data_IF_954960760954
#
_entry.id   IF_954960760954
#
_cell.length_a   1.000
_cell.length_b   1.000
_cell.length_c   1.000
_cell.angle_alpha   90.00
_cell.angle_beta   90.00
_cell.angle_gamma   90.00
#
_symmetry.space_group_name_H-M   'P 1'
#
loop_
_entity.id
_entity.type
_entity.pdbx_description
1 polymer ?
#
# COMPACT_ATOMS: atom_id res chain seq x y z
N UNK A 1 8.31 22.50 -18.44
CA UNK A 1 7.26 21.40 -18.91
C UNK A 1 7.66 20.22 -18.46
N UNK A 2 6.75 19.97 -17.12
CA UNK A 2 7.24 18.27 -16.54
C UNK A 2 6.07 17.41 -17.24
N UNK A 3 6.21 16.78 -18.13
CA UNK A 3 5.41 15.73 -18.87
C UNK A 3 4.39 15.13 -18.20
N UNK A 4 3.51 15.36 -18.73
CA UNK A 4 2.15 14.76 -17.72
C UNK A 4 2.01 13.04 -17.98
N UNK A 5 2.58 13.02 -18.62
CA UNK A 5 3.07 11.46 -18.61
C UNK A 5 3.84 10.67 -17.33
N UNK A 6 4.88 11.47 -16.74
CA UNK A 6 5.81 11.04 -16.03
C UNK A 6 4.87 11.07 -14.59
N UNK A 7 3.74 12.27 -14.36
CA UNK A 7 3.42 12.09 -13.16
C UNK A 7 2.13 11.17 -13.29
N UNK A 8 1.51 10.85 -13.94
CA UNK A 8 0.30 10.03 -14.50
C UNK A 8 1.16 8.54 -14.38
N UNK A 9 2.42 7.67 -14.76
CA UNK A 9 2.98 6.90 -14.16
C UNK A 9 3.09 6.92 -12.93
N UNK A 10 3.60 7.69 -11.88
CA UNK A 10 3.78 7.57 -10.91
C UNK A 10 2.90 7.35 -9.95
N UNK A 11 1.60 8.59 -10.21
CA UNK A 11 0.32 8.03 -9.70
C UNK A 11 -0.36 6.51 -9.89
N UNK A 12 0.25 5.87 -11.02
CA UNK A 12 -0.68 4.42 -11.44
C UNK A 12 0.30 3.55 -10.40
N UNK A 13 1.69 3.99 -10.53
CA UNK A 13 2.88 3.18 -9.27
C UNK A 13 2.62 3.05 -7.87
N UNK A 14 1.99 4.45 -7.62
CA UNK A 14 1.49 4.56 -6.15
C UNK A 14 0.36 3.59 -5.89
N UNK A 15 -0.64 3.78 -6.79
CA UNK A 15 -2.05 3.09 -6.97
C UNK A 15 -2.07 2.12 -6.57
N UNK A 16 -0.63 0.73 -7.84
CA UNK A 16 -0.69 -0.37 -7.46
C UNK A 16 0.14 -0.52 -6.45
N UNK A 17 1.25 0.05 -5.58
CA UNK A 17 1.66 -0.67 -4.40
C UNK A 17 0.42 -0.15 -3.59
N UNK A 18 0.13 1.04 -3.06
CA UNK A 18 -1.49 0.88 -2.08
C UNK A 18 -2.26 -0.64 -2.20
N UNK A 19 -2.47 -1.09 -3.61
CA UNK A 19 -2.91 -2.57 -3.62
C UNK A 19 -2.32 -3.34 -2.91
N UNK A 20 -0.90 -3.73 -3.45
CA UNK A 20 -0.08 -4.48 -3.10
C UNK A 20 -0.33 -4.39 -1.22
N UNK A 21 0.10 -3.49 -0.45
CA UNK A 21 -0.07 -3.42 0.95
C UNK A 21 -1.42 -3.56 1.51
N UNK A 22 -2.47 -3.27 0.86
CA UNK A 22 -3.79 -3.91 0.59
C UNK A 22 -3.98 -5.71 0.94
N UNK A 23 -3.28 -6.35 -0.50
CA UNK A 23 -3.14 -7.65 -0.82
C UNK A 23 -2.40 -8.36 0.44
N UNK A 24 -1.62 -7.67 1.49
CA UNK A 24 -0.35 -7.84 2.15
C UNK A 24 -1.38 -8.37 3.15
N UNK A 25 -1.81 -7.20 4.11
CA UNK A 25 -3.03 -7.52 4.56
C UNK A 25 -4.22 -8.76 4.86
N UNK A 26 -4.69 -9.34 3.96
CA UNK A 26 -5.32 -10.35 3.95
C UNK A 26 -4.46 -11.47 3.51
N UNK A 27 -3.76 -11.90 2.89
CA UNK A 27 -2.58 -13.07 2.49
C UNK A 27 -1.85 -13.16 3.85
N UNK A 28 -1.31 -11.72 4.67
CA UNK A 28 -0.66 -12.63 5.45
C UNK A 28 -0.90 -13.17 6.69
N UNK A 29 -2.03 -13.21 7.59
CA UNK A 29 -2.30 -14.44 8.45
C UNK A 29 -2.82 -15.74 7.97
N UNK A 30 -3.35 -15.64 6.38
CA UNK A 30 -3.30 -17.47 6.37
C UNK A 30 -2.24 -17.83 5.85
N UNK A 31 -1.13 -17.29 5.20
CA UNK A 31 -0.22 -17.91 4.54
C UNK A 31 0.96 -18.79 5.96
N UNK A 32 1.33 -17.56 6.50
CA UNK A 32 2.26 -17.67 7.56
C UNK A 32 1.33 -18.32 8.92
N UNK A 33 2.16 -19.46 9.66
CA UNK A 33 1.48 -20.43 10.70
C UNK A 33 2.45 -18.75 11.86
N UNK A 34 0.97 -18.15 12.12
CA UNK A 34 1.63 -16.66 13.17
C UNK A 34 1.64 -17.99 14.67
N UNK A 35 2.44 -17.77 15.30
CA UNK A 35 3.17 -18.02 16.66
C UNK A 35 2.44 -16.66 17.78
N UNK A 36 2.12 -15.52 17.65
CA UNK A 36 1.84 -14.21 18.06
C UNK A 36 0.65 -13.28 17.59
N UNK A 37 -0.46 -13.26 18.03
CA UNK A 37 -1.34 -12.39 17.73
C UNK A 37 -0.62 -10.45 17.39
N UNK A 38 0.20 -10.17 18.47
CA UNK A 38 0.63 -8.73 18.33
C UNK A 38 1.04 -8.80 17.15
N UNK A 39 2.14 -9.74 16.96
CA UNK A 39 2.76 -9.82 15.52
C UNK A 39 2.20 -9.36 13.99
N UNK A 40 1.25 -10.43 14.43
CA UNK A 40 -0.46 -9.85 13.07
C UNK A 40 -1.02 -8.47 13.10
N UNK A 41 -0.67 -7.96 14.25
CA UNK A 41 -1.70 -7.15 14.28
C UNK A 41 -0.64 -5.66 14.64
N UNK A 42 0.49 -5.89 14.28
CA UNK A 42 1.94 -4.80 14.11
C UNK A 42 1.76 -4.76 12.62
N UNK A 43 1.77 -5.66 11.60
CA UNK A 43 1.87 -6.04 10.51
C UNK A 43 0.78 -5.96 9.87
N UNK A 44 -0.32 -5.79 10.30
CA UNK A 44 -1.97 -5.14 9.72
C UNK A 44 -1.52 -4.24 9.56
N UNK A 45 -0.93 -3.08 10.92
CA UNK A 45 -1.27 -1.77 11.56
C UNK A 45 -0.35 -1.07 10.41
N UNK A 46 1.28 -1.66 10.16
CA UNK A 46 1.98 -1.34 9.23
C UNK A 46 1.54 -1.38 7.56
N UNK A 47 1.41 -2.40 6.98
CA UNK A 47 0.93 -2.38 5.84
C UNK A 47 -0.47 -1.99 5.81
N UNK A 48 -1.59 -1.70 6.40
CA UNK A 48 -2.66 -0.39 6.51
C UNK A 48 -1.72 0.58 6.47
N UNK A 49 -1.24 1.48 7.25
CA UNK A 49 0.00 2.91 7.39
C UNK A 49 0.14 2.95 5.74
N UNK A 50 0.98 1.95 5.36
CA UNK A 50 1.00 2.37 4.19
C UNK A 50 0.69 2.16 2.97
N UNK A 51 -0.31 1.56 2.59
CA UNK A 51 -1.26 1.78 2.02
C UNK A 51 -2.26 2.75 1.99
N UNK A 52 -2.64 3.28 3.25
CA UNK A 52 -3.47 4.49 3.09
C UNK A 52 -2.37 5.50 2.39
N UNK A 53 -1.20 5.59 3.02
CA UNK A 53 0.16 6.85 2.51
C UNK A 53 -0.05 6.54 1.20
N UNK A 54 0.77 5.36 0.21
CA UNK A 54 0.65 4.97 -1.00
C UNK A 54 -0.58 5.95 -1.54
N UNK A 55 -2.22 5.38 -1.50
CA UNK A 55 -3.02 5.81 -1.97
C UNK A 55 -3.14 7.72 -1.92
N UNK A 56 -3.06 8.41 -0.58
CA UNK A 56 -3.24 9.57 -0.62
C UNK A 56 -2.13 10.10 -1.65
N UNK A 57 -0.98 9.40 -1.48
CA UNK A 57 0.14 10.05 -2.71
C UNK A 57 0.15 10.21 -4.04
N UNK A 58 -0.85 8.79 -4.24
CA UNK A 58 -1.23 8.86 -5.87
C UNK A 58 -2.81 9.42 -5.94
N UNK A 59 -3.65 9.52 -5.17
CA UNK A 59 -4.65 10.93 -5.15
C UNK A 59 -3.87 12.32 -5.44
N UNK A 60 -3.20 12.62 -4.59
CA UNK A 60 -2.43 14.42 -4.81
C UNK A 60 -1.62 14.39 -5.94
N UNK A 61 -1.35 13.15 -6.56
CA UNK A 61 -0.63 13.64 -7.75
C UNK A 61 -1.31 13.49 -9.19
N UNK A 62 -2.93 12.89 -8.98
CA UNK A 62 -3.53 12.86 -9.28
C UNK A 62 -4.50 14.15 -10.06
N UNK A 63 -4.26 15.10 -9.18
CA UNK A 63 -4.88 16.08 -8.98
C UNK A 63 -4.01 17.06 -9.63
#
# INVERSE_FOLDING_TARGET
>A
MISNKKITVLSELFTNLSAGWFGAIIIFPGIFIVRDVNDVLLKLFINGFFGIISLLVAFKLKQ
#
